data_IF_822910287377
#
_entry.id   IF_822910287377
#
_cell.length_a   1.000
_cell.length_b   1.000
_cell.length_c   1.000
_cell.angle_alpha   90.00
_cell.angle_beta   90.00
_cell.angle_gamma   90.00
#
_symmetry.space_group_name_H-M   'P 1'
#
loop_
_entity.id
_entity.type
_entity.pdbx_description
1 polymer ?
#
# COMPACT_ATOMS: atom_id res chain seq x y z
N UNK A 1 17.27 -1.56 13.50
CA UNK A 1 16.36 -1.59 13.23
C UNK A 1 15.39 -2.71 13.54
N UNK A 2 14.28 -3.29 14.52
CA UNK A 2 13.61 -4.32 14.70
C UNK A 2 12.63 -4.15 13.82
N UNK A 3 12.41 -5.59 13.10
CA UNK A 3 11.81 -5.72 12.22
C UNK A 3 10.01 -5.91 12.74
N UNK A 4 9.31 -5.00 11.73
CA UNK A 4 7.92 -4.59 12.18
C UNK A 4 7.25 -6.02 11.71
N UNK A 5 6.53 -6.91 12.29
CA UNK A 5 6.22 -8.29 12.26
C UNK A 5 4.61 -7.56 11.38
N UNK A 6 4.16 -8.22 9.65
CA UNK A 6 3.41 -7.92 9.10
C UNK A 6 2.14 -9.16 9.38
N UNK A 7 1.23 -9.13 8.82
CA UNK A 7 0.49 -10.23 8.84
C UNK A 7 0.53 -11.03 7.56
N UNK A 8 1.47 -10.20 6.52
CA UNK A 8 2.10 -10.44 5.00
C UNK A 8 3.07 -11.50 5.19
N UNK A 9 3.29 -12.98 5.28
CA UNK A 9 4.18 -13.43 5.81
C UNK A 9 5.75 -13.26 4.68
N UNK A 10 5.24 -13.42 3.47
CA UNK A 10 6.52 -12.83 2.47
C UNK A 10 7.17 -11.57 3.32
N UNK A 11 6.18 -11.06 3.63
CA UNK A 11 7.42 -9.68 3.87
C UNK A 11 8.08 -9.91 5.58
N UNK A 12 8.05 -11.03 6.21
CA UNK A 12 8.47 -11.49 7.47
C UNK A 12 10.39 -12.43 7.15
N UNK A 13 10.19 -12.54 6.13
CA UNK A 13 11.51 -13.03 5.54
C UNK A 13 12.80 -12.28 5.86
N UNK A 14 14.18 -13.25 6.43
CA UNK A 14 15.46 -12.49 6.52
C UNK A 14 15.94 -12.34 4.57
N UNK A 15 15.92 -10.81 4.46
CA UNK A 15 16.25 -10.55 3.19
C UNK A 15 14.67 -9.89 2.62
N UNK A 16 13.64 -9.83 2.91
CA UNK A 16 12.69 -9.06 2.00
C UNK A 16 12.83 -7.67 1.97
N UNK A 17 12.45 -8.16 0.38
CA UNK A 17 13.08 -6.51 -0.02
C UNK A 17 12.23 -5.26 -0.12
N UNK A 18 10.91 -6.06 0.82
CA UNK A 18 10.00 -5.15 1.01
C UNK A 18 9.18 -5.24 2.07
N UNK A 19 9.72 -5.14 3.41
CA UNK A 19 9.56 -5.75 5.00
C UNK A 19 8.73 -4.53 5.15
N UNK A 20 7.37 -4.34 6.24
CA UNK A 20 7.07 -3.74 6.57
C UNK A 20 7.14 -1.86 6.86
N UNK A 21 8.61 -2.43 6.92
CA UNK A 21 9.35 -0.66 7.54
C UNK A 21 9.80 -0.32 5.90
N UNK A 22 9.34 -0.56 5.52
CA UNK A 22 10.22 0.21 3.71
C UNK A 22 8.84 1.08 3.13
N UNK A 23 7.75 0.13 3.08
CA UNK A 23 6.49 0.56 2.27
C UNK A 23 6.86 1.22 1.09
N UNK A 24 7.53 1.01 -0.18
CA UNK A 24 7.93 1.69 -1.09
C UNK A 24 6.76 1.89 -1.74
N UNK A 25 6.36 3.21 -2.55
CA UNK A 25 5.07 3.82 -3.37
C UNK A 25 5.45 3.89 -4.74
N UNK A 26 4.50 3.14 -5.46
CA UNK A 26 4.77 3.00 -7.12
C UNK A 26 3.56 3.09 -7.62
N UNK A 27 3.54 2.76 -9.01
CA UNK A 27 1.99 3.03 -9.62
C UNK A 27 1.95 1.36 -10.14
N UNK A 28 1.42 1.20 -10.55
CA UNK A 28 0.97 -0.52 -10.99
C UNK A 28 -0.03 -0.40 -11.58
N UNK A 29 0.07 -1.72 -12.72
CA UNK A 29 -1.58 -2.34 -13.45
C UNK A 29 -1.74 -3.78 -13.46
N UNK A 30 -2.74 -4.46 -13.51
CA UNK A 30 -3.01 -5.45 -13.60
C UNK A 30 -3.55 -5.95 -15.00
N UNK A 31 -3.38 -7.04 -15.36
CA UNK A 31 -4.46 -7.66 -16.25
C UNK A 31 -5.98 -7.44 -16.41
N UNK A 32 -6.25 -6.73 -17.42
CA UNK A 32 -7.84 -5.65 -16.99
C UNK A 32 -8.07 -4.88 -16.08
N UNK A 33 -7.09 -3.92 -15.71
CA UNK A 33 -6.97 -2.85 -14.70
C UNK A 33 -6.26 -1.63 -15.59
N UNK A 34 -6.55 -0.65 -15.10
CA UNK A 34 -5.63 0.60 -15.44
C UNK A 34 -4.77 0.56 -14.74
N UNK A 35 -3.66 1.53 -15.26
CA UNK A 35 -2.78 2.63 -13.56
C UNK A 35 -3.32 2.77 -12.32
N UNK A 36 -2.40 2.27 -11.51
CA UNK A 36 -3.41 2.78 -9.88
C UNK A 36 -2.07 3.11 -8.79
N UNK A 37 -1.97 3.45 -8.08
CA UNK A 37 -0.98 3.67 -6.89
C UNK A 37 -1.12 2.61 -6.09
N UNK A 38 0.10 1.88 -5.85
CA UNK A 38 0.30 0.96 -4.89
C UNK A 38 1.61 1.21 -3.99
N UNK A 39 1.49 0.12 -3.37
CA UNK A 39 2.43 -0.03 -1.92
C UNK A 39 2.77 -1.49 -1.85
N UNK A 40 4.27 -1.29 -2.02
CA UNK A 40 5.00 -2.84 -1.96
C UNK A 40 4.97 -3.41 -0.56
N UNK A 41 4.92 -4.79 -0.16
CA UNK A 41 4.40 -5.40 0.83
C UNK A 41 4.89 -7.29 0.27
N UNK A 42 6.39 -7.62 0.92
CA UNK A 42 6.55 -8.91 0.45
C UNK A 42 6.76 -8.95 -0.73
N UNK A 43 5.82 -9.94 -1.35
CA UNK A 43 5.69 -10.43 -2.46
C UNK A 43 4.52 -9.79 -3.02
N UNK A 44 3.60 -8.68 -2.56
CA UNK A 44 2.66 -8.24 -2.95
C UNK A 44 2.60 -7.03 -2.97
N UNK A 45 1.48 -6.45 -3.72
CA UNK A 45 1.25 -4.82 -3.72
C UNK A 45 -0.20 -4.60 -3.56
N UNK A 46 -0.27 -3.59 -2.61
CA UNK A 46 -1.35 -3.29 -1.57
C UNK A 46 -1.83 -2.06 -2.56
N UNK A 47 -2.88 -2.40 -2.90
CA UNK A 47 -3.91 -1.17 -3.82
C UNK A 47 -4.41 -0.44 -2.96
N UNK A 48 -3.19 1.25 -3.11
CA UNK A 48 -4.24 1.89 -1.79
C UNK A 48 -5.19 3.06 -2.24
N UNK A 49 -5.47 3.10 -3.91
CA UNK A 49 -6.42 3.36 -4.81
C UNK A 49 -8.07 2.87 -4.08
N UNK A 50 -7.77 1.19 -4.44
CA UNK A 50 -8.57 0.69 -3.76
C UNK A 50 -9.39 0.94 -2.35
N UNK A 51 -8.33 0.83 -1.78
CA UNK A 51 -8.99 1.15 -0.37
C UNK A 51 -9.41 2.22 0.04
N UNK A 52 -9.10 2.87 -0.83
CA UNK A 52 -9.17 4.38 -0.47
C UNK A 52 -11.29 4.44 -1.14
N UNK A 53 -10.94 3.85 -2.31
CA UNK A 53 -12.47 4.08 -2.79
C UNK A 53 -13.00 3.04 -1.83
N UNK A 54 -12.72 2.32 -1.41
CA UNK A 54 -13.72 1.29 -0.11
C UNK A 54 -13.51 1.82 0.97
N UNK A 55 -13.52 2.63 1.72
CA UNK A 55 -13.32 3.79 2.52
C UNK A 55 -12.77 2.77 3.63
N UNK A 56 -11.70 2.33 3.58
CA UNK A 56 -10.53 1.06 4.38
C UNK A 56 -9.63 2.01 5.14
N UNK A 57 -9.40 3.14 3.78
CA UNK A 57 -8.30 4.21 3.32
C UNK A 57 -9.04 5.65 3.59
N UNK A 58 -8.80 6.36 4.78
CA UNK A 58 -9.36 7.36 4.73
C UNK A 58 -8.13 9.04 5.06
N UNK A 59 -7.81 9.47 4.53
CA UNK A 59 -6.35 10.36 5.46
C UNK A 59 -6.88 11.92 5.09
N UNK A 60 -8.13 12.08 4.85
CA UNK A 60 -8.04 13.79 4.24
C UNK A 60 -9.72 14.21 4.02
N UNK A 61 -10.35 13.12 4.19
CA UNK A 61 -11.62 13.38 3.32
C UNK A 61 -11.88 14.09 1.89
N UNK A 62 -11.06 13.33 1.41
CA UNK A 62 -10.82 14.16 -0.12
C UNK A 62 -10.36 12.75 -1.01
N UNK A 63 -10.21 12.41 -2.01
CA UNK A 63 -9.30 11.27 -2.96
C UNK A 63 -8.25 12.06 -3.03
N UNK A 64 -7.29 11.60 -1.96
CA UNK A 64 -5.88 11.14 -2.72
C UNK A 64 -5.22 10.59 -4.23
N UNK A 65 -5.82 9.28 -4.00
CA UNK A 65 -5.71 8.30 -5.18
C UNK A 65 -6.43 7.89 -6.45
N UNK A 66 -7.39 8.94 -6.24
CA UNK A 66 -8.51 8.72 -7.60
C UNK A 66 -7.07 8.94 -9.43
N UNK A 67 -6.27 9.02 -9.09
CA UNK A 67 -5.23 9.40 -10.15
C UNK A 67 -4.56 8.43 -10.19
N UNK A 68 -3.68 7.62 -11.31
CA UNK A 68 -2.12 7.11 -11.06
C UNK A 68 -1.65 7.65 -10.81
N UNK A 69 -1.29 8.33 -9.69
CA UNK A 69 0.04 9.33 -9.67
C UNK A 69 0.10 10.13 -8.21
N UNK A 70 1.42 9.59 -7.52
CA UNK A 70 1.52 10.32 -5.82
C UNK A 70 1.55 11.33 -6.16
N UNK A 71 1.10 12.50 -6.87
CA UNK A 71 1.54 13.80 -7.11
C UNK A 71 0.06 14.48 -5.61
N UNK A 72 -0.69 13.98 -5.67
CA UNK A 72 -1.62 14.74 -5.04
C UNK A 72 -1.52 14.30 -3.29
N UNK A 73 -1.19 13.20 -2.84
CA UNK A 73 -0.49 12.81 -1.78
C UNK A 73 0.48 13.45 -1.41
N UNK A 74 1.57 13.87 -2.14
CA UNK A 74 2.56 14.30 -2.12
C UNK A 74 2.35 15.98 -1.77
N UNK A 75 1.55 16.84 -2.38
CA UNK A 75 1.14 18.15 -2.65
C UNK A 75 0.49 18.29 -0.91
N UNK A 76 -0.58 17.15 -0.76
CA UNK A 76 -0.87 17.62 0.38
C UNK A 76 -0.21 17.93 1.79
N UNK A 77 0.89 17.46 1.35
CA UNK A 77 2.56 17.91 2.16
C UNK A 77 2.68 16.31 3.26
N UNK A 78 4.00 16.81 4.09
CA UNK A 78 4.42 15.67 5.02
C UNK A 78 3.68 15.28 5.85
N UNK A 79 2.72 16.03 6.71
CA UNK A 79 1.71 15.62 7.55
C UNK A 79 0.75 14.30 7.10
N UNK A 80 0.26 14.39 5.76
CA UNK A 80 -0.54 13.64 5.41
C UNK A 80 0.15 12.59 4.71
N UNK A 81 1.51 12.70 4.17
CA UNK A 81 2.59 10.78 3.63
C UNK A 81 2.31 10.36 5.13
N UNK A 82 2.71 11.70 6.10
CA UNK A 82 3.37 10.18 7.50
C UNK A 82 1.72 9.46 7.62
N UNK A 83 1.11 10.14 7.95
CA UNK A 83 -0.59 9.54 8.63
C UNK A 83 -0.96 8.21 7.22
N UNK A 84 -0.22 8.40 6.05
CA UNK A 84 -0.43 7.73 5.22
C UNK A 84 0.27 6.51 5.38
N UNK A 85 2.10 6.67 5.60
CA UNK A 85 2.22 5.72 6.37
C UNK A 85 2.18 5.02 7.28
N UNK A 86 1.79 5.59 8.36
CA UNK A 86 1.49 4.81 9.98
C UNK A 86 0.21 4.74 9.83
N UNK A 87 -0.98 4.79 8.84
CA UNK A 87 -1.84 4.00 8.47
C UNK A 87 -1.73 2.76 7.88
N UNK A 88 -1.14 2.49 6.72
CA UNK A 88 -0.77 1.57 5.79
C UNK A 88 0.42 0.05 6.90
N UNK A 89 0.93 0.98 7.70
CA UNK A 89 1.88 0.01 8.57
C UNK A 89 0.55 -0.24 9.61
N UNK A 90 0.12 0.37 10.68
CA UNK A 90 -1.19 -0.19 10.80
C UNK A 90 -2.07 -1.41 10.42
N UNK A 91 -2.31 -1.01 8.98
CA UNK A 91 -3.26 -2.36 8.18
C UNK A 91 -2.79 -3.75 8.27
N UNK A 92 -1.56 -3.14 7.92
CA UNK A 92 -0.55 -4.25 7.53
C UNK A 92 0.09 -5.01 8.48
N UNK A 93 -0.04 -4.32 9.87
CA UNK A 93 0.72 -5.01 11.22
C UNK A 93 -0.15 -6.63 11.58
N UNK A 94 1.03 -7.42 12.00
CA UNK A 94 -0.01 -8.50 12.68
C UNK A 94 -0.82 -8.10 14.27
N UNK A 95 -1.68 -8.60 13.52
CA UNK A 95 -3.08 -8.84 14.22
C UNK A 95 -3.82 -7.50 14.14
N UNK A 96 -3.34 -6.94 12.67
CA UNK A 96 -4.35 -5.91 12.19
C UNK A 96 -6.29 -6.58 12.52
N UNK A 97 -7.22 -5.82 12.66
CA UNK A 97 -8.69 -6.22 12.94
C UNK A 97 -8.85 -5.85 11.31
N UNK A 98 -8.25 -5.30 10.83
CA UNK A 98 -8.86 -4.88 9.16
C UNK A 98 -8.33 -5.85 8.22
N UNK A 99 -7.54 -7.16 8.81
CA UNK A 99 -6.80 -7.97 8.04
C UNK A 99 -7.91 -8.39 6.69
N UNK A 100 -9.00 -8.55 6.94
CA UNK A 100 -10.26 -9.29 6.03
C UNK A 100 -10.73 -8.25 5.15
N UNK A 101 -10.18 -6.68 5.47
CA UNK A 101 -10.48 -6.21 4.67
C UNK A 101 -9.68 -5.96 3.73
N UNK A 102 -8.70 -5.67 4.16
CA UNK A 102 -7.32 -5.66 3.40
C UNK A 102 -7.01 -6.77 2.14
N UNK A 103 -7.09 -8.13 2.95
CA UNK A 103 -6.37 -8.64 2.37
C UNK A 103 -6.48 -9.19 0.71
N UNK A 104 -7.93 -8.78 0.40
CA UNK A 104 -8.81 -8.85 -1.18
C UNK A 104 -7.95 -7.80 -2.23
N UNK A 105 -7.45 -6.68 -1.46
CA UNK A 105 -6.70 -5.47 -1.79
C UNK A 105 -5.05 -6.22 -2.44
N UNK A 106 -4.56 -6.92 -1.86
CA UNK A 106 -3.26 -7.29 -1.93
C UNK A 106 -3.31 -8.35 -3.59
N UNK A 107 -2.43 -7.82 -4.37
CA UNK A 107 -2.52 -8.25 -5.66
C UNK A 107 -0.58 -9.06 -5.55
N UNK A 108 -0.51 -9.86 -6.27
CA UNK A 108 0.92 -11.26 -6.30
C UNK A 108 1.65 -9.98 -7.03
N UNK A 109 3.07 -9.34 -6.90
CA UNK A 109 3.84 -8.64 -7.49
C UNK A 109 4.16 -9.32 -8.78
N UNK A 110 3.83 -10.34 -9.36
CA UNK A 110 4.26 -11.82 -10.42
C UNK A 110 2.72 -11.11 -11.67
N UNK A 111 1.47 -10.52 -10.87
CA UNK A 111 0.64 -10.19 -11.39
C UNK A 111 0.73 -8.99 -11.85
N UNK A 112 1.12 -8.41 -11.83
CA UNK A 112 1.45 -6.70 -11.40
C UNK A 112 2.36 -6.20 -12.80
N UNK A 113 2.26 -5.21 -13.38
CA UNK A 113 2.97 -4.12 -14.79
C UNK A 113 3.32 -2.82 -13.84
N UNK A 114 4.55 -2.88 -13.29
CA UNK A 114 5.41 -1.73 -12.50
C UNK A 114 5.25 -0.25 -13.65
N UNK A 115 4.90 0.93 -13.55
CA UNK A 115 5.07 2.19 -14.04
C UNK A 115 5.67 2.82 -13.43
N UNK A 116 5.96 4.09 -14.44
CA UNK A 116 6.83 5.16 -13.33
C UNK A 116 5.71 6.22 -12.60
N UNK A 117 6.07 6.30 -11.60
CA UNK A 117 5.37 7.06 -10.50
C UNK A 117 5.41 8.53 -10.87
#
# INVERSE_FOLDING_TARGET
MTLVVSWVESANTAGAAFPLNNLPCGVFSTAGTGPRCGVAIGDAILDVAALEREGVLDLAGAPLFAEPAWNAAMAAGPRTWRALRGRLAGLLAAGSPLRDAVAPHLVAQRDARLHLP
#
